data_IF_162891155125
#
_entry.id   IF_162891155125
#
_cell.length_a   1.000
_cell.length_b   1.000
_cell.length_c   1.000
_cell.angle_alpha   90.00
_cell.angle_beta   90.00
_cell.angle_gamma   90.00
#
_symmetry.space_group_name_H-M   'P 1'
#
loop_
_entity.id
_entity.type
_entity.pdbx_description
1 polymer ?
#
# COMPACT_ATOMS: atom_id res chain seq x y z
N UNK A 1 -33.69 -42.20 32.44
CA UNK A 1 -33.46 -42.86 30.81
C UNK A 1 -33.69 -41.66 30.28
N UNK A 2 -32.14 -41.57 29.50
CA UNK A 2 -32.08 -40.19 28.89
C UNK A 2 -32.43 -38.42 28.43
N UNK A 3 -31.90 -37.93 29.18
CA UNK A 3 -31.85 -36.27 29.04
C UNK A 3 -31.65 -36.12 27.81
N UNK A 4 -32.22 -35.91 26.57
CA UNK A 4 -31.48 -35.27 25.38
C UNK A 4 -31.58 -33.74 25.76
N UNK A 5 -29.75 -33.22 25.71
CA UNK A 5 -29.06 -32.07 25.77
C UNK A 5 -29.66 -31.02 24.38
N UNK A 6 -30.89 -30.63 24.31
CA UNK A 6 -30.89 -29.46 23.02
C UNK A 6 -30.22 -29.05 23.00
N UNK A 7 -28.91 -28.83 22.25
CA UNK A 7 -27.79 -27.73 22.18
C UNK A 7 -28.36 -26.34 21.56
N UNK A 8 -28.19 -25.13 22.37
CA UNK A 8 -28.98 -24.11 21.79
C UNK A 8 -28.14 -23.40 20.79
N UNK A 9 -27.10 -23.58 20.63
CA UNK A 9 -26.08 -23.52 19.51
C UNK A 9 -26.59 -23.07 17.95
N UNK A 10 -27.61 -24.07 17.47
CA UNK A 10 -28.18 -24.70 16.14
C UNK A 10 -28.67 -23.37 15.46
N UNK A 11 -29.67 -22.76 16.89
CA UNK A 11 -30.84 -21.46 16.18
C UNK A 11 -29.72 -20.16 15.42
N UNK A 12 -29.18 -20.12 16.12
CA UNK A 12 -28.25 -18.97 16.09
C UNK A 12 -26.83 -18.94 14.98
N UNK A 13 -26.30 -20.10 14.53
CA UNK A 13 -25.64 -20.06 13.08
C UNK A 13 -26.60 -20.38 12.37
N UNK A 14 -28.00 -20.85 12.37
CA UNK A 14 -28.90 -20.79 11.03
C UNK A 14 -29.51 -19.06 10.55
N UNK A 15 -29.25 -18.39 11.72
CA UNK A 15 -29.59 -16.95 11.50
C UNK A 15 -29.03 -16.16 10.62
N UNK A 16 -27.07 -16.57 11.03
CA UNK A 16 -26.12 -15.96 10.94
C UNK A 16 -25.98 -15.97 8.80
N UNK A 17 -26.02 -17.35 9.06
CA UNK A 17 -26.11 -18.06 7.28
C UNK A 17 -26.87 -17.29 6.89
N UNK A 18 -28.38 -17.25 6.90
CA UNK A 18 -29.28 -16.57 6.22
C UNK A 18 -29.11 -14.99 5.99
N UNK A 19 -28.33 -14.33 6.79
CA UNK A 19 -27.82 -13.21 7.11
C UNK A 19 -27.12 -12.54 5.58
N UNK A 20 -25.96 -13.68 5.71
CA UNK A 20 -24.89 -13.80 4.83
C UNK A 20 -25.42 -14.04 3.32
N UNK A 21 -26.42 -15.20 3.30
CA UNK A 21 -26.84 -15.14 1.63
C UNK A 21 -27.66 -13.96 1.58
N UNK A 22 -28.23 -13.21 2.16
CA UNK A 22 -29.11 -12.35 1.96
C UNK A 22 -28.32 -11.42 1.18
N UNK A 23 -27.18 -10.86 2.27
CA UNK A 23 -26.28 -9.85 1.74
C UNK A 23 -25.69 -10.29 0.48
N UNK A 24 -25.20 -11.58 -0.11
CA UNK A 24 -24.56 -11.63 -0.98
C UNK A 24 -25.38 -11.46 -2.18
N UNK A 25 -26.38 -12.02 -2.47
CA UNK A 25 -27.55 -11.77 -3.59
C UNK A 25 -27.74 -10.25 -4.03
N UNK A 26 -27.66 -9.05 -2.84
CA UNK A 26 -28.40 -8.27 -2.29
C UNK A 26 -26.75 -7.20 -3.28
N UNK A 27 -25.73 -8.05 -3.21
CA UNK A 27 -24.19 -7.46 -3.50
C UNK A 27 -24.33 -7.83 -5.38
N UNK A 28 -24.94 -8.58 -5.57
CA UNK A 28 -24.48 -9.28 -6.63
C UNK A 28 -26.12 -8.47 -7.59
N UNK A 29 -26.92 -8.23 -6.66
CA UNK A 29 -28.25 -7.63 -7.63
C UNK A 29 -27.91 -6.28 -8.23
N UNK A 30 -26.85 -5.54 -6.87
CA UNK A 30 -26.25 -3.95 -7.20
C UNK A 30 -25.39 -4.04 -8.50
N UNK A 31 -24.40 -4.96 -8.73
CA UNK A 31 -23.42 -4.87 -9.26
C UNK A 31 -24.08 -5.33 -10.31
N UNK A 32 -24.49 -5.97 -11.08
CA UNK A 32 -25.38 -6.25 -12.09
C UNK A 32 -26.47 -4.56 -12.59
N UNK A 33 -27.36 -4.18 -11.37
CA UNK A 33 -28.16 -3.35 -12.11
C UNK A 33 -27.55 -1.93 -12.16
N UNK A 34 -25.82 -1.64 -11.32
CA UNK A 34 -25.30 -0.57 -12.20
C UNK A 34 -24.16 -0.88 -13.16
N UNK A 35 -24.07 -2.03 -13.65
CA UNK A 35 -23.60 -2.72 -14.81
C UNK A 35 -21.97 -2.35 -14.31
N UNK A 36 -21.78 -2.96 -13.44
CA UNK A 36 -20.26 -3.22 -12.41
C UNK A 36 -19.43 -4.12 -13.02
N UNK A 37 -18.55 -3.69 -14.10
CA UNK A 37 -17.65 -4.57 -14.47
C UNK A 37 -16.05 -5.02 -13.63
N UNK A 38 -16.08 -4.44 -12.62
CA UNK A 38 -14.49 -4.67 -12.47
C UNK A 38 -15.03 -4.21 -10.45
N UNK A 39 -14.52 -5.33 -9.70
CA UNK A 39 -14.58 -4.45 -8.32
C UNK A 39 -13.13 -4.77 -7.59
N UNK A 40 -13.05 -3.36 -7.52
CA UNK A 40 -11.24 -3.17 -6.53
C UNK A 40 -11.52 -2.92 -5.07
N UNK A 41 -10.75 -4.27 -4.91
CA UNK A 41 -10.86 -4.12 -2.91
C UNK A 41 -9.05 -4.26 -2.73
N UNK A 42 -9.23 -2.75 -2.19
CA UNK A 42 -7.88 -2.28 -1.58
C UNK A 42 -8.09 -2.93 0.07
N UNK A 43 -6.62 -2.75 0.29
CA UNK A 43 -6.26 -3.37 0.90
C UNK A 43 -6.56 -5.01 1.94
N UNK A 44 -6.88 -5.63 0.36
CA UNK A 44 -7.31 -6.92 0.56
C UNK A 44 -6.82 -8.21 1.64
N UNK A 45 -5.94 -7.64 1.95
CA UNK A 45 -4.79 -8.23 3.28
C UNK A 45 -5.94 -8.33 4.10
N UNK A 46 -6.60 -7.59 4.71
CA UNK A 46 -7.40 -7.34 5.98
C UNK A 46 -8.73 -8.37 5.78
N UNK A 47 -8.91 -9.05 4.70
CA UNK A 47 -10.05 -9.89 4.75
C UNK A 47 -9.53 -11.01 5.32
N UNK A 48 -7.96 -11.54 5.32
CA UNK A 48 -7.33 -12.27 5.60
C UNK A 48 -6.46 -12.29 6.93
N UNK A 49 -6.43 -10.73 7.87
CA UNK A 49 -5.53 -10.43 8.50
C UNK A 49 -5.88 -10.87 9.76
N UNK A 50 -7.03 -11.36 10.42
CA UNK A 50 -7.48 -12.45 11.68
C UNK A 50 -7.97 -13.52 11.23
N UNK A 51 -8.14 -14.24 10.35
CA UNK A 51 -8.91 -14.70 9.97
C UNK A 51 -8.76 -16.13 10.06
N UNK A 52 -9.58 -16.99 11.02
CA UNK A 52 -8.87 -18.70 10.82
C UNK A 52 -9.19 -19.09 9.57
N UNK A 53 -8.44 -20.18 9.13
CA UNK A 53 -8.67 -20.87 7.53
C UNK A 53 -10.18 -20.75 7.11
N UNK A 54 -11.19 -20.85 8.23
CA UNK A 54 -12.69 -21.06 7.88
C UNK A 54 -12.73 -19.68 6.89
N UNK A 55 -12.20 -18.21 7.35
CA UNK A 55 -12.78 -17.38 7.04
C UNK A 55 -11.93 -17.15 5.61
N UNK A 56 -10.43 -17.70 5.41
CA UNK A 56 -9.77 -17.53 4.44
C UNK A 56 -10.78 -17.77 3.44
N UNK A 57 -11.29 -19.43 3.75
CA UNK A 57 -12.53 -20.24 2.58
C UNK A 57 -13.63 -19.59 2.37
N UNK A 58 -13.95 -19.08 3.07
CA UNK A 58 -15.39 -18.07 2.92
C UNK A 58 -14.90 -16.89 2.08
N UNK A 59 -13.60 -15.90 2.37
CA UNK A 59 -13.20 -15.12 1.57
C UNK A 59 -12.83 -15.41 -0.12
N UNK A 60 -12.07 -16.46 0.14
CA UNK A 60 -11.81 -16.91 -1.50
C UNK A 60 -13.16 -17.66 -2.04
N UNK A 61 -14.15 -18.00 -1.35
CA UNK A 61 -15.31 -18.85 -2.27
C UNK A 61 -16.51 -17.66 -2.89
N UNK A 62 -16.23 -16.75 -2.10
CA UNK A 62 -17.23 -14.97 -2.14
C UNK A 62 -16.27 -14.84 -3.28
N UNK A 63 -15.04 -14.54 -3.66
CA UNK A 63 -14.85 -13.69 -4.61
C UNK A 63 -14.51 -15.13 -6.35
N UNK A 64 -14.94 -16.10 -5.88
CA UNK A 64 -14.78 -16.94 -7.16
C UNK A 64 -16.45 -17.09 -7.25
N UNK A 65 -17.53 -16.91 -6.64
CA UNK A 65 -18.73 -16.74 -6.67
C UNK A 65 -19.22 -15.50 -7.45
N UNK A 66 -18.36 -13.99 -7.34
CA UNK A 66 -18.51 -13.40 -7.90
C UNK A 66 -18.32 -13.20 -9.36
N UNK A 67 -16.38 -13.73 -9.88
CA UNK A 67 -15.95 -13.92 -10.92
C UNK A 67 -16.82 -14.96 -11.91
N UNK A 68 -17.55 -15.95 -11.63
CA UNK A 68 -18.22 -17.22 -11.92
C UNK A 68 -19.58 -16.92 -12.26
N UNK A 69 -20.20 -15.98 -11.70
CA UNK A 69 -21.60 -15.48 -11.65
C UNK A 69 -22.11 -15.60 -13.09
N UNK A 70 -23.45 -16.46 -13.46
CA UNK A 70 -23.62 -16.80 -15.18
C UNK A 70 -24.44 -16.19 -15.42
N UNK A 71 -24.75 -14.42 -14.48
CA UNK A 71 -25.45 -13.46 -15.19
C UNK A 71 -24.80 -11.93 -15.04
N UNK A 72 -24.06 -12.09 -14.18
CA UNK A 72 -23.23 -10.61 -14.30
C UNK A 72 -21.61 -10.89 -13.67
N UNK A 73 -20.83 -11.97 -14.31
CA UNK A 73 -19.67 -12.18 -13.70
C UNK A 73 -18.95 -10.83 -13.57
N UNK A 74 -18.35 -10.69 -12.60
CA UNK A 74 -17.30 -8.97 -12.36
C UNK A 74 -15.88 -9.58 -12.02
N UNK A 75 -15.36 -8.88 -12.90
CA UNK A 75 -13.54 -9.12 -12.88
C UNK A 75 -13.37 -9.01 -11.14
N UNK A 76 -12.27 -9.45 -10.59
CA UNK A 76 -11.81 -8.62 -9.22
C UNK A 76 -10.33 -8.16 -9.53
N UNK A 77 -9.73 -6.77 -8.97
CA UNK A 77 -8.67 -6.72 -8.58
C UNK A 77 -8.40 -5.91 -7.37
N UNK A 78 -7.31 -7.10 -6.47
CA UNK A 78 -7.17 -6.82 -5.17
C UNK A 78 -5.49 -6.33 -4.75
N UNK A 79 -5.64 -5.19 -4.52
CA UNK A 79 -4.47 -4.67 -3.62
C UNK A 79 -4.22 -4.88 -2.72
N UNK A 80 -2.94 -4.34 -1.98
CA UNK A 80 -2.34 -4.52 -0.93
C UNK A 80 -1.13 -4.94 -0.29
N UNK A 81 -0.54 -5.01 0.63
CA UNK A 81 0.17 -5.38 1.32
C UNK A 81 1.26 -7.49 1.11
N UNK A 82 2.02 -6.86 1.14
CA UNK A 82 2.68 -8.68 0.69
C UNK A 82 1.33 -9.83 1.37
N UNK A 83 0.78 -9.38 2.78
CA UNK A 83 0.15 -10.51 3.16
C UNK A 83 -1.00 -10.74 2.20
N UNK A 84 -1.51 -9.76 1.37
CA UNK A 84 -2.42 -10.65 0.26
C UNK A 84 -1.88 -12.07 -0.66
N UNK A 85 -0.76 -12.11 -0.31
CA UNK A 85 -0.42 -13.48 -1.09
C UNK A 85 -0.93 -14.56 -0.15
N UNK A 86 -1.41 -14.72 1.48
CA UNK A 86 -1.36 -16.16 2.18
C UNK A 86 -3.30 -16.37 1.62
N UNK A 87 -3.41 -14.83 0.88
CA UNK A 87 -5.12 -15.44 0.29
C UNK A 87 -5.22 -16.17 -0.93
N UNK A 88 -4.15 -15.80 -1.57
CA UNK A 88 -4.02 -16.36 -3.02
C UNK A 88 -3.25 -17.79 -3.51
N UNK A 89 -2.38 -18.34 -2.23
CA UNK A 89 -1.59 -18.87 -1.62
C UNK A 89 -2.21 -20.35 -1.26
N UNK A 90 -3.33 -20.17 -0.63
CA UNK A 90 -4.36 -20.62 0.41
C UNK A 90 -5.23 -21.22 -0.21
N UNK A 91 -6.03 -20.47 -1.57
CA UNK A 91 -6.71 -21.27 -3.01
C UNK A 91 -6.20 -21.31 -4.24
N UNK A 92 -5.57 -22.44 -4.69
CA UNK A 92 -5.02 -22.96 -5.85
C UNK A 92 -5.63 -22.12 -7.29
N UNK A 93 -7.38 -22.67 -6.74
CA UNK A 93 -8.30 -22.24 -7.89
C UNK A 93 -8.63 -20.60 -8.35
N UNK A 94 -8.42 -19.88 -7.12
CA UNK A 94 -8.29 -18.38 -6.93
C UNK A 94 -6.98 -17.77 -8.01
N UNK A 95 -5.78 -18.09 -7.22
CA UNK A 95 -5.09 -18.05 -7.41
C UNK A 95 -4.51 -17.91 -9.52
N UNK A 96 -5.27 -19.25 -9.76
CA UNK A 96 -5.20 -19.18 -11.58
C UNK A 96 -5.90 -18.54 -12.12
N UNK A 97 -6.67 -17.85 -11.42
CA UNK A 97 -7.90 -16.79 -12.09
C UNK A 97 -7.21 -15.51 -12.29
N UNK A 98 -6.54 -15.08 -11.27
CA UNK A 98 -5.54 -13.83 -10.78
C UNK A 98 -4.34 -13.59 -11.74
N UNK A 99 -4.27 -12.57 -12.09
CA UNK A 99 -2.98 -12.19 -12.73
C UNK A 99 -2.55 -11.18 -11.75
N UNK A 100 -0.91 -11.35 -11.44
CA UNK A 100 -0.18 -11.09 -10.12
C UNK A 100 0.87 -10.16 -10.43
N UNK A 101 0.54 -8.91 -9.95
CA UNK A 101 1.85 -8.18 -10.45
C UNK A 101 2.58 -7.78 -8.84
N UNK A 102 3.74 -7.69 -8.62
CA UNK A 102 4.78 -7.76 -7.02
C UNK A 102 5.48 -6.55 -7.56
N UNK A 103 4.74 -5.74 -7.16
CA UNK A 103 5.93 -3.97 -7.22
C UNK A 103 7.26 -4.43 -6.08
N UNK A 104 8.18 -4.42 -6.39
CA UNK A 104 9.33 -4.68 -5.61
C UNK A 104 10.18 -3.52 -4.88
N UNK A 105 10.71 -3.57 -3.84
CA UNK A 105 11.70 -2.76 -3.28
C UNK A 105 12.31 -2.03 -4.43
N UNK A 106 12.97 -0.46 -3.80
CA UNK A 106 13.64 0.22 -5.05
C UNK A 106 15.16 -0.29 -4.47
N UNK A 107 15.65 -0.80 -5.13
CA UNK A 107 17.19 -0.76 -5.16
C UNK A 107 17.83 0.63 -4.90
N UNK A 108 18.65 1.00 -4.10
CA UNK A 108 18.83 2.75 -4.44
C UNK A 108 20.17 2.55 -5.57
N UNK A 109 21.36 1.51 -5.62
CA UNK A 109 22.08 1.43 -6.96
C UNK A 109 21.38 1.24 -8.26
N UNK A 110 20.30 -0.02 -8.23
CA UNK A 110 19.68 0.20 -9.73
C UNK A 110 18.56 0.94 -10.13
N UNK A 111 17.80 1.93 -9.23
CA UNK A 111 17.02 2.51 -9.55
C UNK A 111 17.04 3.92 -9.01
N UNK A 112 18.28 4.56 -8.62
CA UNK A 112 18.80 5.32 -8.43
C UNK A 112 18.66 6.89 -9.39
N UNK A 113 18.67 6.57 -11.23
CA UNK A 113 18.54 7.80 -11.92
C UNK A 113 16.98 7.37 -11.86
N UNK A 114 16.13 6.32 -12.34
CA UNK A 114 14.76 6.53 -12.51
C UNK A 114 13.87 7.40 -11.24
N UNK A 115 14.34 7.10 -10.18
CA UNK A 115 13.82 8.10 -9.18
C UNK A 115 14.48 9.73 -9.47
N UNK A 116 15.69 10.17 -9.82
CA UNK A 116 15.94 11.09 -10.40
C UNK A 116 14.92 12.01 -11.65
N UNK A 117 15.03 10.77 -12.75
CA UNK A 117 13.78 11.49 -13.96
C UNK A 117 12.33 11.37 -13.47
N UNK A 118 12.21 10.49 -12.03
CA UNK A 118 10.40 10.80 -11.42
C UNK A 118 10.43 12.61 -10.85
N UNK A 119 11.67 12.61 -9.76
CA UNK A 119 11.89 13.74 -9.53
C UNK A 119 11.66 15.26 -9.87
N UNK A 120 12.73 14.95 -11.84
CA UNK A 120 12.45 15.60 -12.80
C UNK A 120 11.17 16.40 -13.44
N UNK A 121 10.52 15.46 -13.64
CA UNK A 121 9.28 15.37 -14.18
C UNK A 121 8.39 15.93 -13.14
N UNK A 122 8.41 15.56 -12.21
CA UNK A 122 7.54 16.35 -11.10
C UNK A 122 8.20 18.20 -10.89
N UNK A 123 9.59 18.48 -10.89
CA UNK A 123 9.70 19.54 -11.25
C UNK A 123 9.71 20.71 -12.12
N UNK A 124 9.55 19.67 -13.33
CA UNK A 124 8.77 20.30 -14.75
C UNK A 124 7.13 20.46 -14.54
N UNK A 125 6.56 19.63 -13.44
CA UNK A 125 4.91 19.74 -13.74
C UNK A 125 4.44 20.93 -12.56
N UNK A 126 5.68 20.97 -11.64
CA UNK A 126 5.44 22.18 -10.36
C UNK A 126 5.96 23.56 -11.22
N UNK A 127 6.76 23.30 -12.25
CA UNK A 127 7.34 24.67 -12.83
C UNK A 127 8.54 25.29 -11.72
N UNK A 128 8.86 24.48 -11.18
CA UNK A 128 10.31 24.47 -10.02
C UNK A 128 11.33 23.44 -10.21
N UNK A 129 12.16 23.98 -11.28
CA UNK A 129 13.34 23.17 -11.68
C UNK A 129 14.25 22.75 -10.67
N UNK A 130 14.94 21.38 -10.71
CA UNK A 130 16.03 21.28 -9.66
C UNK A 130 16.73 21.72 -9.43
N UNK A 131 17.76 22.00 -8.33
CA UNK A 131 19.41 23.01 -8.15
C UNK A 131 19.94 21.65 -8.64
N UNK A 132 21.38 22.07 -9.22
CA UNK A 132 22.53 21.03 -9.45
C UNK A 132 22.74 19.81 -7.90
N UNK A 133 22.50 19.99 -7.40
CA UNK A 133 22.82 19.16 -5.81
C UNK A 133 21.21 17.78 -5.59
N UNK A 134 20.21 18.00 -6.58
CA UNK A 134 19.54 17.07 -6.66
C UNK A 134 19.52 16.17 -7.92
N UNK A 135 20.37 16.83 -8.92
CA UNK A 135 20.11 16.25 -10.56
C UNK A 135 21.41 14.70 -10.58
N UNK A 136 22.15 14.54 -8.77
CA UNK A 136 23.51 13.47 -9.04
C UNK A 136 22.54 12.13 -8.33
N UNK A 137 23.34 11.26 -8.96
CA UNK A 137 23.41 9.80 -8.59
C UNK A 137 23.43 9.87 -7.26
N UNK A 138 23.67 10.14 -6.38
CA UNK A 138 23.96 10.10 -4.72
C UNK A 138 22.86 10.81 -4.15
N UNK A 139 22.19 11.57 -4.94
CA UNK A 139 20.99 12.24 -4.53
C UNK A 139 19.67 10.77 -4.35
N UNK A 140 19.39 10.34 -5.65
CA UNK A 140 18.54 9.19 -5.63
C UNK A 140 18.94 8.05 -5.10
N UNK A 141 19.74 7.73 -4.95
CA UNK A 141 20.45 6.59 -3.87
C UNK A 141 19.91 7.02 -2.37
N UNK A 142 20.17 8.28 -2.08
CA UNK A 142 19.77 8.79 -0.82
C UNK A 142 18.19 9.00 -0.40
N UNK A 143 17.65 9.43 -1.34
CA UNK A 143 16.27 9.58 -1.52
C UNK A 143 15.71 8.30 -1.67
N UNK A 144 15.98 7.21 -2.18
CA UNK A 144 15.19 5.79 -2.15
C UNK A 144 15.58 4.78 -0.66
N UNK A 145 16.79 5.27 0.00
CA UNK A 145 16.50 5.09 1.39
C UNK A 145 16.03 5.86 2.46
N UNK A 146 15.81 7.25 2.20
CA UNK A 146 14.71 8.29 2.90
C UNK A 146 13.32 7.38 2.94
N UNK A 147 13.23 7.16 1.66
CA UNK A 147 11.69 6.56 1.91
C UNK A 147 11.51 4.82 1.86
N UNK A 148 12.73 4.24 2.87
CA UNK A 148 12.22 3.24 3.01
C UNK A 148 12.13 2.25 1.99
N UNK A 149 13.03 2.61 0.72
CA UNK A 149 13.26 1.56 -0.13
C UNK A 149 11.53 1.36 -0.95
N UNK A 150 10.65 2.12 -0.72
CA UNK A 150 9.11 2.00 -0.96
C UNK A 150 8.79 3.28 -2.15
N UNK A 151 8.63 3.06 -3.28
CA UNK A 151 8.04 4.09 -4.40
C UNK A 151 7.15 4.96 -4.09
N UNK A 152 6.04 4.56 -3.14
CA UNK A 152 4.98 5.49 -2.87
C UNK A 152 5.58 6.67 -2.11
N UNK A 153 6.41 5.91 -0.92
CA UNK A 153 7.43 7.31 -0.11
C UNK A 153 8.38 7.77 -0.76
N UNK A 154 8.73 7.58 -2.27
CA UNK A 154 9.58 8.63 -2.83
C UNK A 154 8.80 9.79 -3.68
N UNK A 155 7.83 9.19 -4.24
CA UNK A 155 6.88 10.12 -4.38
C UNK A 155 6.46 11.04 -3.08
N UNK A 156 5.88 10.59 -2.21
CA UNK A 156 5.17 11.72 -1.10
C UNK A 156 6.38 12.58 -0.81
N UNK A 157 7.83 12.03 -0.42
CA UNK A 157 8.73 12.70 0.04
C UNK A 157 9.18 13.41 -0.96
N UNK A 158 8.89 13.95 -2.17
CA UNK A 158 9.67 14.51 -3.41
C UNK A 158 8.35 15.35 -3.81
N UNK A 159 6.92 15.40 -3.34
CA UNK A 159 6.05 16.37 -3.50
C UNK A 159 6.04 17.21 -2.27
N UNK A 160 6.30 16.41 -1.21
CA UNK A 160 6.60 17.38 0.49
C UNK A 160 7.84 18.55 -0.12
N UNK A 161 8.97 17.89 -0.14
CA UNK A 161 10.11 18.60 -0.71
C UNK A 161 9.51 19.82 -1.80
N UNK A 162 8.93 19.60 -2.47
CA UNK A 162 8.79 20.50 -3.65
C UNK A 162 7.58 21.48 -2.49
N UNK A 163 6.20 20.87 -2.20
CA UNK A 163 5.60 21.99 -1.22
C UNK A 163 6.80 22.69 -0.10
N UNK A 164 7.61 22.38 0.64
CA UNK A 164 8.46 23.13 1.38
C UNK A 164 9.32 24.26 0.63
N UNK A 165 9.60 23.84 -0.56
CA UNK A 165 10.14 24.83 -1.50
C UNK A 165 8.88 26.00 -2.21
N UNK A 166 8.08 25.37 -1.86
CA UNK A 166 7.23 26.32 -2.87
C UNK A 166 6.83 27.37 -1.32
N UNK A 167 6.63 26.88 -0.53
CA UNK A 167 6.69 27.32 1.21
C UNK A 167 7.87 28.73 1.43
N UNK A 168 8.46 27.90 1.24
CA UNK A 168 9.72 29.34 1.30
C UNK A 168 10.23 30.07 -0.04
N UNK A 169 9.27 30.29 -0.78
CA UNK A 169 9.51 31.08 -1.99
C UNK A 169 10.55 30.59 -2.71
N UNK A 170 10.87 29.42 -2.61
CA UNK A 170 12.55 28.89 -3.28
C UNK A 170 11.99 28.74 -5.16
N UNK A 171 12.97 29.29 -5.74
CA UNK A 171 12.79 29.50 -7.26
C UNK A 171 13.53 28.11 -7.71
N UNK A 172 13.76 27.40 -6.76
CA UNK A 172 14.43 25.87 -7.24
C UNK A 172 14.35 25.24 -6.09
N UNK A 173 14.12 23.43 -6.51
CA UNK A 173 14.18 22.69 -5.45
C UNK A 173 15.62 22.30 -5.35
N UNK A 174 15.87 22.51 -3.29
CA UNK A 174 17.12 22.25 -3.11
C UNK A 174 17.25 21.01 -2.55
N UNK A 175 18.45 20.72 -1.92
CA UNK A 175 18.25 19.34 -0.97
C UNK A 175 17.96 19.63 0.55
N UNK A 176 17.95 21.42 0.84
CA UNK A 176 17.48 21.70 2.29
C UNK A 176 15.57 21.14 2.33
N UNK A 177 15.14 21.24 1.00
CA UNK A 177 13.49 21.01 0.81
C UNK A 177 13.47 19.90 1.40
N UNK A 178 14.27 18.73 1.01
CA UNK A 178 14.20 17.12 1.53
C UNK A 178 14.38 17.24 2.46
N UNK A 179 15.36 17.93 3.50
CA UNK A 179 15.66 17.80 4.70
C UNK A 179 14.45 17.98 5.49
N UNK A 180 13.93 19.51 5.00
CA UNK A 180 12.84 19.79 5.83
C UNK A 180 11.58 19.10 5.72
N UNK A 181 11.42 18.55 4.58
CA UNK A 181 10.64 17.07 4.47
C UNK A 181 10.70 16.48 5.12
N UNK A 182 11.76 15.68 5.09
CA UNK A 182 12.07 14.78 6.34
C UNK A 182 11.65 14.65 7.31
N UNK A 183 12.59 15.90 7.96
CA UNK A 183 12.13 16.00 9.73
C UNK A 183 10.86 16.51 9.85
N UNK A 184 9.70 16.99 8.91
CA UNK A 184 8.33 17.63 9.06
C UNK A 184 7.55 15.90 9.06
N UNK A 185 8.22 14.79 8.60
CA UNK A 185 7.79 13.60 8.43
C UNK A 185 7.88 12.71 9.64
N UNK A 186 9.42 12.82 9.84
CA UNK A 186 9.93 11.94 10.88
C UNK A 186 9.96 12.14 12.20
N UNK A 187 9.76 13.30 12.68
CA UNK A 187 10.31 14.42 13.64
C UNK A 187 11.90 14.04 13.88
N UNK A 188 12.90 13.64 13.50
CA UNK A 188 13.88 13.21 13.62
C UNK A 188 14.93 14.45 13.85
N UNK A 189 16.12 14.14 14.60
CA UNK A 189 16.94 15.05 14.66
C UNK A 189 17.88 15.56 13.77
N UNK A 190 19.16 16.13 13.11
CA UNK A 190 19.63 16.20 11.83
C UNK A 190 20.80 15.03 11.96
N UNK A 191 21.44 14.46 13.24
CA UNK A 191 22.10 13.72 13.21
C UNK A 191 21.23 11.88 12.64
N UNK A 192 20.05 12.27 12.49
CA UNK A 192 19.37 11.46 12.13
C UNK A 192 18.35 11.05 10.56
N UNK A 193 18.89 12.58 9.78
CA UNK A 193 18.05 12.99 8.72
C UNK A 193 19.09 12.36 7.40
N UNK A 194 18.98 11.52 6.97
CA UNK A 194 19.46 10.81 5.51
C UNK A 194 19.64 12.00 4.46
N UNK A 195 19.22 13.11 4.53
CA UNK A 195 19.46 14.44 3.70
C UNK A 195 20.97 15.05 4.24
N UNK A 196 21.36 14.89 5.68
CA UNK A 196 21.99 15.52 6.39
C UNK A 196 23.44 14.75 6.22
N UNK A 197 23.57 14.04 6.64
CA UNK A 197 24.75 13.24 7.52
C UNK A 197 25.08 12.28 5.94
N UNK A 198 26.55 12.34 5.95
CA UNK A 198 27.39 11.80 5.04
C UNK A 198 27.43 10.15 5.09
N UNK A 199 26.77 9.39 5.82
CA UNK A 199 26.80 7.94 6.11
C UNK A 199 25.03 7.60 6.38
N UNK A 200 24.45 8.06 5.39
CA UNK A 200 23.32 8.19 5.59
C UNK A 200 21.90 6.60 5.58
N UNK A 201 23.15 5.54 5.65
CA UNK A 201 22.60 4.22 5.47
C UNK A 201 22.59 3.72 7.43
N UNK A 202 23.08 4.44 7.93
CA UNK A 202 23.00 4.30 9.20
C UNK A 202 21.83 4.70 9.95
N UNK A 203 20.91 5.35 9.35
CA UNK A 203 19.52 5.92 9.52
C UNK A 203 18.35 4.44 8.97
N UNK A 204 17.70 4.38 10.24
CA UNK A 204 16.63 3.54 10.33
C UNK A 204 15.37 4.32 9.72
N UNK A 205 15.21 4.14 8.13
CA UNK A 205 14.63 5.34 7.53
C UNK A 205 12.87 4.76 7.77
N UNK A 206 12.64 3.88 8.91
CA UNK A 206 11.58 3.46 9.29
C UNK A 206 11.07 3.93 10.78
N UNK A 207 12.21 4.83 11.30
CA UNK A 207 11.99 4.89 12.66
C UNK A 207 11.60 6.29 12.64
N UNK A 208 10.56 7.06 13.67
CA UNK A 208 10.15 8.12 13.78
C UNK A 208 10.44 8.39 15.08
N UNK A 209 10.85 9.91 15.14
CA UNK A 209 11.09 10.41 16.87
C UNK A 209 12.52 9.99 17.22
N UNK A 210 13.33 9.66 16.11
CA UNK A 210 14.97 9.80 16.52
C UNK A 210 15.82 10.69 16.99
N UNK A 211 16.04 10.92 18.09
CA UNK A 211 16.97 11.53 18.60
C UNK A 211 18.37 11.28 19.59
N UNK A 212 19.11 12.19 19.77
CA UNK A 212 20.02 11.96 20.23
C UNK A 212 19.69 11.70 21.82
N UNK A 213 20.75 10.82 22.60
CA UNK A 213 20.58 10.06 23.75
C UNK A 213 21.16 11.16 24.67
N UNK A 214 20.37 12.40 25.14
CA UNK A 214 21.18 13.24 25.85
C UNK A 214 21.56 12.41 27.56
#
# INVERSE_FOLDING_TARGET
MMMERHHPDSHEQISSERQAWYIWDLVRHHLKERQVMFVHLDEAQDMASRGTKHELNAVASMLKTLMTDPEWPVGIILSGTPELEDILNHDPQLARRMQTVHFNSLSPVAHGNDVLDLVENYCKRAGLPPAPGIVGLPHGERLIHAAANQFGLVIELTLAAIEQAFLNGARQLATQDFVRAYHLRTACDDSFNPFIIPDFYRVDARQVFSREKR
#
